data_IF_622427589020
#
_entry.id   IF_622427589020
#
_cell.length_a   1.000
_cell.length_b   1.000
_cell.length_c   1.000
_cell.angle_alpha   90.00
_cell.angle_beta   90.00
_cell.angle_gamma   90.00
#
_symmetry.space_group_name_H-M   'P 1'
#
loop_
_entity.id
_entity.type
_entity.pdbx_description
1 polymer ?
#
# COMPACT_ATOMS: atom_id res chain seq x y z
N UNK A 1 -3.82 8.43 -2.16
CA UNK A 1 -5.38 7.77 -3.02
C UNK A 1 -5.59 8.33 -4.49
N UNK A 2 -5.59 7.71 -5.59
CA UNK A 2 -6.03 9.19 -6.31
C UNK A 2 -7.17 8.25 -6.30
N UNK A 3 -8.20 9.06 -6.56
CA UNK A 3 -9.57 9.03 -7.13
C UNK A 3 -9.14 9.67 -8.60
N UNK A 4 -9.70 8.85 -9.70
CA UNK A 4 -9.27 9.15 -10.96
C UNK A 4 -8.97 7.94 -11.67
N UNK A 5 -8.92 6.52 -11.69
CA UNK A 5 -8.70 5.57 -12.56
C UNK A 5 -9.56 4.72 -12.46
N UNK A 6 -10.88 4.60 -11.87
CA UNK A 6 -12.36 3.64 -12.29
C UNK A 6 -12.70 3.72 -13.51
N UNK A 7 -11.86 4.92 -14.61
CA UNK A 7 -12.90 5.24 -16.02
C UNK A 7 -11.46 4.94 -16.87
N UNK A 8 -10.58 4.54 -16.40
CA UNK A 8 -9.36 4.81 -17.66
C UNK A 8 -9.05 3.87 -18.16
N UNK A 9 -9.28 2.91 -19.24
CA UNK A 9 -9.16 1.75 -19.61
C UNK A 9 -8.05 1.77 -20.96
N UNK A 10 -6.79 1.71 -20.53
CA UNK A 10 -5.30 1.92 -21.66
C UNK A 10 -4.90 1.04 -21.45
N UNK A 11 -4.59 0.45 -22.64
CA UNK A 11 -3.41 -0.69 -22.73
C UNK A 11 -2.60 -0.04 -24.28
N UNK A 12 -1.49 -0.52 -24.55
CA UNK A 12 -0.42 -0.19 -25.73
C UNK A 12 -0.99 -1.08 -26.07
N UNK A 13 -0.45 -1.20 -27.60
CA UNK A 13 -0.19 -2.54 -28.26
C UNK A 13 0.81 -2.30 -29.40
N UNK A 14 2.13 -3.28 -28.95
CA UNK A 14 3.15 -2.74 -28.93
C UNK A 14 3.81 -3.96 -30.46
N UNK A 15 4.05 -2.75 -31.40
CA UNK A 15 4.19 -3.83 -32.80
C UNK A 15 5.68 -3.34 -33.06
N UNK A 16 7.18 -4.32 -33.00
CA UNK A 16 8.12 -4.03 -33.45
C UNK A 16 8.70 -3.38 -31.98
N UNK A 17 8.10 -3.43 -30.64
CA UNK A 17 8.51 -2.06 -29.67
C UNK A 17 8.47 -3.31 -28.55
N UNK A 18 9.74 -2.68 -27.74
CA UNK A 18 9.96 -3.25 -26.36
C UNK A 18 9.30 -2.39 -25.23
N UNK A 19 9.04 -2.79 -24.21
CA UNK A 19 8.68 -2.22 -23.16
C UNK A 19 9.20 -0.93 -22.90
N UNK A 20 10.79 -1.26 -22.90
CA UNK A 20 11.78 -0.15 -22.64
C UNK A 20 12.16 0.98 -23.56
N UNK A 21 11.20 0.50 -24.70
CA UNK A 21 11.24 1.72 -25.71
C UNK A 21 10.06 2.82 -25.78
N UNK A 22 9.49 3.00 -24.69
CA UNK A 22 8.01 3.52 -24.12
C UNK A 22 8.80 5.00 -23.09
N UNK A 23 8.47 5.82 -23.13
CA UNK A 23 8.48 6.53 -22.11
C UNK A 23 7.39 6.81 -20.96
N UNK A 24 7.34 7.21 -20.09
CA UNK A 24 6.36 8.11 -19.53
C UNK A 24 5.59 9.21 -20.62
N UNK A 25 4.26 8.86 -20.43
CA UNK A 25 3.35 8.09 -19.36
C UNK A 25 2.82 6.95 -20.51
N UNK A 26 3.29 6.69 -21.19
CA UNK A 26 3.15 5.51 -21.85
C UNK A 26 3.20 4.46 -21.18
N UNK A 27 4.65 4.06 -20.59
CA UNK A 27 5.03 3.37 -19.64
C UNK A 27 4.55 2.83 -18.33
N UNK A 28 3.20 3.79 -18.13
CA UNK A 28 2.52 3.30 -16.98
C UNK A 28 1.39 2.35 -16.91
N UNK A 29 1.52 2.10 -18.17
CA UNK A 29 0.47 1.42 -18.78
C UNK A 29 0.36 -0.18 -19.34
N UNK A 30 -0.54 -0.68 -19.30
CA UNK A 30 -0.56 -2.28 -19.88
C UNK A 30 -0.09 -2.62 -21.13
N UNK A 31 0.72 -3.22 -21.25
CA UNK A 31 1.19 -3.49 -22.76
C UNK A 31 0.75 -4.82 -23.11
N UNK A 32 0.04 -4.75 -24.54
CA UNK A 32 -0.23 -5.75 -25.48
C UNK A 32 0.55 -6.05 -26.48
N UNK A 33 1.28 -7.48 -26.33
CA UNK A 33 2.18 -7.90 -28.03
C UNK A 33 1.01 -8.66 -28.86
N UNK A 34 1.41 -8.57 -30.34
CA UNK A 34 0.80 -9.27 -31.34
C UNK A 34 0.92 -11.08 -31.25
N UNK A 35 0.58 -11.47 -29.70
CA UNK A 35 0.71 -12.65 -29.84
C UNK A 35 -0.47 -13.20 -29.20
N UNK A 36 -0.84 -14.42 -29.57
CA UNK A 36 -2.29 -14.46 -29.04
C UNK A 36 -2.59 -14.90 -27.46
N UNK A 37 -2.10 -15.29 -26.66
CA UNK A 37 -1.93 -15.25 -25.28
C UNK A 37 -2.19 -13.52 -24.60
N UNK A 38 -1.05 -12.68 -25.26
CA UNK A 38 -1.51 -11.31 -24.51
C UNK A 38 -2.60 -10.49 -25.50
N UNK A 39 -3.13 -11.01 -26.89
CA UNK A 39 -4.31 -10.51 -27.32
C UNK A 39 -5.29 -11.44 -26.51
N UNK A 40 -5.27 -12.34 -26.06
CA UNK A 40 -6.36 -12.97 -25.37
C UNK A 40 -7.00 -12.07 -24.05
N UNK A 41 -5.44 -12.03 -23.44
CA UNK A 41 -5.67 -11.33 -22.13
C UNK A 41 -6.35 -9.49 -22.24
N UNK A 42 -6.02 -9.04 -23.31
CA UNK A 42 -6.63 -7.80 -23.74
C UNK A 42 -8.15 -8.31 -24.05
N UNK A 43 -8.28 -8.73 -25.12
CA UNK A 43 -9.98 -9.49 -25.31
C UNK A 43 -10.68 -10.07 -23.71
N UNK A 44 -9.85 -10.79 -23.07
CA UNK A 44 -11.04 -10.53 -21.91
C UNK A 44 -10.56 -9.85 -21.13
N UNK A 45 -9.95 -8.98 -20.71
CA UNK A 45 -10.20 -7.57 -20.18
C UNK A 45 -10.83 -6.58 -20.67
N UNK A 46 -11.19 -6.12 -22.17
CA UNK A 46 -12.85 -6.02 -22.73
C UNK A 46 -13.67 -6.46 -22.40
N UNK A 47 -13.73 -8.28 -22.37
CA UNK A 47 -15.05 -8.59 -22.22
C UNK A 47 -15.64 -8.21 -21.01
N UNK A 48 -14.75 -8.44 -19.83
CA UNK A 48 -14.80 -8.12 -18.35
C UNK A 48 -15.42 -6.79 -17.90
N UNK A 49 -15.07 -5.71 -19.11
CA UNK A 49 -15.34 -3.91 -18.90
C UNK A 49 -17.07 -3.93 -19.52
N UNK A 50 -17.78 -5.05 -20.10
CA UNK A 50 -19.25 -4.69 -20.56
C UNK A 50 -20.15 -5.66 -19.51
N UNK A 51 -19.30 -5.79 -17.89
CA UNK A 51 -20.60 -6.01 -16.80
C UNK A 51 -21.41 -7.16 -17.48
N UNK A 52 -22.96 -6.66 -17.25
CA UNK A 52 -24.19 -7.52 -17.61
C UNK A 52 -24.26 -7.53 -19.02
N UNK A 53 -23.33 -7.04 -20.02
CA UNK A 53 -22.80 -7.50 -21.42
C UNK A 53 -21.95 -8.60 -22.07
N UNK A 54 -21.36 -8.71 -20.59
CA UNK A 54 -20.11 -9.71 -21.03
C UNK A 54 -20.41 -11.55 -21.32
N UNK A 55 -19.92 -11.68 -22.29
CA UNK A 55 -19.84 -13.15 -22.63
C UNK A 55 -19.45 -14.69 -21.54
N UNK A 56 -20.09 -15.05 -21.63
CA UNK A 56 -19.19 -16.47 -20.84
C UNK A 56 -18.12 -16.51 -21.43
N UNK A 57 -17.16 -16.81 -20.45
CA UNK A 57 -15.70 -17.12 -20.79
C UNK A 57 -15.42 -18.35 -22.00
N UNK A 58 -15.95 -19.15 -21.96
CA UNK A 58 -16.43 -20.19 -22.84
C UNK A 58 -16.80 -19.72 -24.63
N UNK A 59 -18.25 -18.95 -24.03
CA UNK A 59 -18.51 -18.56 -25.42
C UNK A 59 -17.11 -18.02 -26.43
N UNK A 60 -16.73 -16.87 -25.23
CA UNK A 60 -15.25 -15.75 -25.77
C UNK A 60 -14.36 -16.81 -26.00
N UNK A 61 -13.45 -17.21 -25.51
CA UNK A 61 -12.65 -18.64 -25.80
C UNK A 61 -12.71 -19.29 -27.17
N UNK A 62 -13.75 -19.81 -27.33
CA UNK A 62 -14.40 -20.31 -29.00
C UNK A 62 -14.50 -19.74 -30.08
N UNK A 63 -15.11 -18.37 -29.61
CA UNK A 63 -14.90 -17.00 -30.73
C UNK A 63 -13.63 -16.30 -31.40
N UNK A 64 -12.58 -16.44 -30.06
CA UNK A 64 -11.24 -15.61 -30.21
C UNK A 64 -10.54 -17.20 -31.02
N UNK A 65 -10.62 -18.42 -30.56
CA UNK A 65 -9.95 -19.23 -31.60
C UNK A 65 -10.26 -19.14 -32.93
N UNK A 66 -11.94 -19.38 -33.16
CA UNK A 66 -11.96 -18.99 -34.39
C UNK A 66 -11.72 -17.65 -35.34
N UNK A 67 -11.65 -16.46 -34.81
CA UNK A 67 -11.03 -15.28 -35.51
C UNK A 67 -9.63 -15.41 -35.41
N UNK A 68 -8.96 -15.77 -34.69
CA UNK A 68 -7.60 -15.63 -34.13
C UNK A 68 -6.59 -16.00 -35.71
N UNK A 69 -6.87 -16.83 -36.23
CA UNK A 69 -6.08 -17.82 -37.38
C UNK A 69 -6.05 -16.74 -38.10
N UNK A 70 -7.58 -15.71 -38.47
CA UNK A 70 -7.55 -15.06 -39.81
C UNK A 70 -6.80 -13.52 -39.21
N UNK A 71 -6.99 -13.53 -38.30
CA UNK A 71 -6.31 -12.31 -37.66
C UNK A 71 -4.49 -12.45 -37.51
N UNK A 72 -4.13 -13.45 -37.39
CA UNK A 72 -2.56 -13.90 -37.14
C UNK A 72 -2.27 -13.38 -39.01
N UNK A 73 -2.83 -14.71 -39.46
CA UNK A 73 -2.46 -14.13 -41.08
C UNK A 73 -2.56 -12.98 -41.66
N UNK A 74 -3.45 -12.11 -41.38
CA UNK A 74 -3.84 -10.73 -41.67
C UNK A 74 -2.87 -9.47 -41.56
N UNK A 75 -2.33 -9.88 -40.18
CA UNK A 75 -1.86 -8.91 -39.50
C UNK A 75 -0.24 -9.51 -39.91
N UNK A 76 0.50 -10.32 -40.09
CA UNK A 76 1.35 -11.28 -40.70
C UNK A 76 1.80 -10.24 -42.12
N UNK A 77 0.58 -10.30 -42.99
CA UNK A 77 0.68 -9.48 -44.20
C UNK A 77 0.53 -8.38 -44.14
N UNK A 78 0.27 -7.58 -43.55
CA UNK A 78 0.19 -6.35 -43.07
C UNK A 78 2.04 -5.86 -42.57
N UNK A 79 2.44 -6.52 -41.65
CA UNK A 79 3.67 -6.22 -41.35
C UNK A 79 4.45 -6.53 -42.64
N UNK A 80 4.52 -7.79 -43.37
CA UNK A 80 5.81 -7.80 -44.51
C UNK A 80 5.21 -6.66 -45.63
N UNK A 81 3.95 -6.34 -45.59
CA UNK A 81 3.46 -5.10 -46.51
C UNK A 81 3.94 -3.56 -46.41
N UNK A 82 4.42 -3.45 -44.96
CA UNK A 82 4.67 -2.16 -44.44
C UNK A 82 5.93 -2.28 -44.20
N UNK A 83 6.48 -0.96 -44.67
CA UNK A 83 8.17 -0.89 -45.26
C UNK A 83 8.57 -0.27 -43.46
N UNK A 84 9.67 -0.42 -43.02
CA UNK A 84 10.12 0.01 -41.62
C UNK A 84 10.88 1.97 -41.69
N UNK A 85 9.89 2.46 -41.41
CA UNK A 85 9.93 3.83 -41.96
C UNK A 85 11.08 4.53 -41.45
N UNK A 86 11.46 4.29 -40.17
CA UNK A 86 12.05 5.03 -39.17
C UNK A 86 13.27 4.11 -38.33
N UNK A 87 14.61 5.09 -38.22
CA UNK A 87 15.67 4.53 -37.26
C UNK A 87 15.14 5.00 -35.89
N UNK A 88 14.80 3.97 -34.95
CA UNK A 88 14.90 3.63 -33.35
C UNK A 88 15.71 4.17 -32.86
N UNK A 89 16.27 5.47 -32.20
CA UNK A 89 17.36 5.71 -31.25
C UNK A 89 16.85 5.03 -30.65
N UNK A 90 17.84 4.14 -30.33
CA UNK A 90 17.32 3.23 -28.88
C UNK A 90 18.08 4.01 -27.59
N UNK A 91 17.23 3.92 -26.31
CA UNK A 91 17.80 4.89 -25.24
C UNK A 91 18.65 4.16 -24.70
N UNK A 92 19.68 4.99 -24.44
CA UNK A 92 21.13 4.60 -24.01
C UNK A 92 20.89 3.58 -22.60
N UNK A 93 21.48 2.59 -22.21
CA UNK A 93 21.20 1.29 -21.45
C UNK A 93 21.47 2.28 -20.05
N UNK A 94 22.62 3.21 -19.99
CA UNK A 94 22.56 4.19 -18.68
C UNK A 94 21.18 4.99 -18.09
N UNK A 95 20.44 5.12 -18.82
CA UNK A 95 19.51 6.14 -18.23
C UNK A 95 18.26 4.47 -17.78
N UNK A 96 18.25 3.60 -17.95
CA UNK A 96 17.37 2.61 -17.78
C UNK A 96 18.32 2.45 -15.91
N UNK A 97 19.12 2.04 -15.93
CA UNK A 97 20.00 1.61 -14.62
C UNK A 97 19.98 2.61 -13.46
N UNK A 98 19.71 4.25 -14.09
CA UNK A 98 19.04 5.25 -12.95
C UNK A 98 18.44 4.89 -12.65
N UNK A 99 17.11 4.60 -13.48
CA UNK A 99 15.19 4.54 -13.34
C UNK A 99 15.16 3.61 -12.67
N UNK A 100 15.81 2.29 -12.46
CA UNK A 100 15.79 1.47 -12.00
C UNK A 100 16.32 1.72 -10.61
N UNK A 101 17.66 2.13 -10.10
CA UNK A 101 18.31 2.54 -9.14
C UNK A 101 17.08 3.55 -8.69
N UNK A 102 16.82 4.47 -9.47
CA UNK A 102 15.52 5.47 -8.62
C UNK A 102 14.46 4.64 -8.08
N UNK A 103 13.94 3.80 -8.59
CA UNK A 103 13.18 3.00 -8.51
C UNK A 103 12.71 2.14 -7.13
N UNK A 104 14.16 1.68 -7.13
CA UNK A 104 14.70 0.45 -5.95
C UNK A 104 14.70 1.30 -4.33
N UNK A 105 15.61 2.96 -4.75
CA UNK A 105 15.75 3.73 -3.51
C UNK A 105 14.11 4.17 -3.43
N UNK A 106 13.37 4.28 -3.97
CA UNK A 106 11.74 4.53 -4.01
C UNK A 106 10.93 3.01 -2.76
N UNK A 107 11.16 2.64 -3.45
CA UNK A 107 10.81 1.16 -2.38
C UNK A 107 11.10 1.27 -1.69
N UNK A 108 12.67 1.06 -1.51
CA UNK A 108 13.32 1.12 0.01
C UNK A 108 12.74 1.94 0.74
N UNK A 109 12.86 3.01 0.98
CA UNK A 109 12.12 3.87 1.40
C UNK A 109 10.77 3.95 1.91
N UNK A 110 10.30 3.89 0.82
CA UNK A 110 8.22 3.08 1.55
C UNK A 110 8.29 1.54 2.08
N UNK A 111 9.31 0.84 1.69
CA UNK A 111 9.29 -0.19 2.57
C UNK A 111 9.52 -0.25 4.40
N UNK A 112 10.40 1.30 4.39
CA UNK A 112 11.44 1.97 5.56
C UNK A 112 10.16 2.30 6.68
N UNK A 113 9.15 3.06 5.52
CA UNK A 113 8.23 4.14 6.09
C UNK A 113 7.36 2.38 6.28
N UNK A 114 6.90 1.40 5.80
CA UNK A 114 6.31 0.62 6.40
C UNK A 114 6.63 0.09 7.92
N UNK A 115 7.63 -0.59 7.78
CA UNK A 115 8.58 -0.79 8.80
C UNK A 115 8.43 -0.03 9.84
N UNK A 116 9.36 1.56 9.63
CA UNK A 116 8.69 2.56 11.05
C UNK A 116 7.14 2.43 11.47
N UNK A 117 5.89 2.04 11.08
CA UNK A 117 4.47 2.23 11.14
C UNK A 117 4.25 0.70 11.47
N UNK A 118 4.75 0.07 11.09
CA UNK A 118 4.40 -1.27 11.52
C UNK A 118 5.17 -1.77 12.81
N UNK A 119 6.79 -1.30 13.10
CA UNK A 119 7.27 -1.17 14.39
C UNK A 119 6.23 0.31 15.67
N UNK A 120 5.55 0.88 14.70
CA UNK A 120 4.74 1.74 15.89
C UNK A 120 3.95 1.28 16.35
N UNK A 121 2.87 0.67 15.58
CA UNK A 121 1.77 -0.34 15.57
C UNK A 121 1.93 -1.53 16.56
N UNK A 122 3.14 -2.22 16.26
CA UNK A 122 3.06 -3.30 17.38
C UNK A 122 3.96 -2.60 18.68
N UNK A 123 3.95 -1.69 19.06
CA UNK A 123 3.85 -0.87 20.49
C UNK A 123 2.16 -0.37 20.67
N UNK A 124 1.13 -0.87 19.81
CA UNK A 124 -0.17 -0.15 19.97
C UNK A 124 -0.98 -1.74 20.26
N UNK A 125 -0.40 -2.80 19.46
CA UNK A 125 -1.58 -3.88 19.34
C UNK A 125 -1.29 -4.38 20.71
N UNK A 126 -0.10 -4.55 21.27
CA UNK A 126 0.07 -5.03 22.54
C UNK A 126 -0.37 -4.41 23.65
N UNK A 127 -1.42 -3.01 23.38
CA UNK A 127 -1.46 -2.17 24.31
C UNK A 127 -2.82 -1.69 24.40
N UNK A 128 -3.70 -1.88 23.03
CA UNK A 128 -4.79 -1.48 22.43
C UNK A 128 -5.95 -2.57 23.08
N UNK A 129 -5.48 -3.79 23.85
CA UNK A 129 -6.55 -4.48 24.94
C UNK A 129 -7.28 -3.48 26.05
N UNK A 130 -6.02 -2.41 26.49
CA UNK A 130 -6.50 -1.66 27.82
C UNK A 130 -6.81 -0.31 27.05
N UNK A 131 -7.28 -0.14 26.30
CA UNK A 131 -7.59 1.63 25.90
C UNK A 131 -8.92 1.88 25.43
N UNK A 132 -9.65 0.42 25.00
CA UNK A 132 -10.87 0.76 24.40
C UNK A 132 -12.40 0.66 25.03
N UNK A 133 -12.12 1.48 26.62
CA UNK A 133 -13.03 2.04 27.44
C UNK A 133 -12.42 3.11 28.18
N UNK A 134 -13.31 4.02 27.27
CA UNK A 134 -12.92 5.15 27.77
C UNK A 134 -12.62 5.65 29.08
N UNK A 135 -13.26 4.65 30.28
CA UNK A 135 -13.75 4.70 31.56
C UNK A 135 -11.99 5.02 32.46
N UNK A 136 -11.31 4.23 31.81
CA UNK A 136 -10.00 3.82 32.71
C UNK A 136 -8.77 4.76 33.47
N UNK A 137 -8.47 5.78 32.50
CA UNK A 137 -7.71 6.89 32.45
C UNK A 137 -8.51 7.74 33.75
N UNK A 138 -9.22 8.05 33.88
CA UNK A 138 -9.55 8.87 34.55
C UNK A 138 -9.75 8.05 36.03
N UNK A 139 -10.44 7.53 36.00
CA UNK A 139 -10.02 6.42 37.60
C UNK A 139 -9.17 5.89 37.85
N UNK A 140 -7.65 5.67 36.83
CA UNK A 140 -6.46 5.27 37.54
C UNK A 140 -5.75 6.58 38.04
N UNK A 141 -6.07 7.55 37.63
CA UNK A 141 -5.82 9.17 37.80
C UNK A 141 -6.33 9.22 38.93
N UNK A 142 -7.13 9.54 39.35
CA UNK A 142 -8.47 9.49 40.69
C UNK A 142 -7.75 8.59 41.73
N UNK A 143 -7.43 7.40 41.15
CA UNK A 143 -6.94 6.70 42.50
C UNK A 143 -5.55 7.03 42.71
N UNK A 144 -4.64 7.19 41.88
CA UNK A 144 -3.34 7.75 42.02
C UNK A 144 -2.79 8.31 42.84
N UNK A 145 -3.91 9.55 42.75
CA UNK A 145 -4.07 11.07 43.59
C UNK A 145 -4.82 10.68 45.08
N UNK A 146 -5.27 9.98 45.15
CA UNK A 146 -5.39 9.96 46.62
C UNK A 146 -4.61 8.73 47.47
N UNK A 147 -4.21 8.26 46.87
CA UNK A 147 -2.61 7.13 46.66
C UNK A 147 -2.02 7.67 47.74
N UNK A 148 -1.44 9.24 46.54
CA UNK A 148 -0.21 10.23 47.11
C UNK A 148 -0.54 10.92 48.09
N UNK A 149 -1.78 11.29 48.07
CA UNK A 149 -2.26 11.82 49.23
C UNK A 149 -1.74 11.59 50.84
N UNK A 150 -2.29 9.86 50.73
CA UNK A 150 -2.21 8.60 51.75
C UNK A 150 -0.83 8.63 52.00
N UNK A 151 0.38 9.02 51.52
CA UNK A 151 1.68 9.65 51.30
C UNK A 151 2.16 7.98 51.29
N UNK A 152 1.61 7.69 50.27
CA UNK A 152 2.49 5.93 49.93
C UNK A 152 3.24 6.25 49.01
N UNK A 153 4.56 5.25 49.28
CA UNK A 153 5.84 4.89 48.84
C UNK A 153 5.70 4.62 47.08
N UNK A 154 6.07 5.18 46.53
CA UNK A 154 5.99 5.04 44.80
C UNK A 154 6.02 4.08 44.29
N UNK A 155 7.17 3.15 44.83
CA UNK A 155 7.16 1.28 44.44
C UNK A 155 5.65 0.96 45.08
N UNK A 156 5.05 1.01 46.06
CA UNK A 156 3.50 0.42 46.34
C UNK A 156 2.46 1.14 45.57
N UNK A 157 2.55 2.06 45.51
CA UNK A 157 1.49 2.46 44.41
C UNK A 157 1.80 2.23 42.94
N UNK A 158 2.87 2.13 42.76
CA UNK A 158 2.98 1.10 41.02
C UNK A 158 2.56 -0.33 41.22
N UNK A 159 2.61 -0.55 42.69
CA UNK A 159 2.41 -2.46 42.50
C UNK A 159 0.64 -2.87 42.47
N UNK A 160 0.24 -1.95 43.41
CA UNK A 160 -1.84 -1.58 43.58
C UNK A 160 -2.06 -1.06 42.59
N UNK A 161 -1.49 -0.26 42.21
CA UNK A 161 -2.17 0.12 40.58
C UNK A 161 -2.07 -0.89 39.37
N UNK A 162 -0.67 -1.90 39.41
CA UNK A 162 -0.49 -2.52 38.56
C UNK A 162 -1.34 -4.26 38.42
N UNK A 163 -2.24 -4.11 39.59
CA UNK A 163 -2.95 -5.27 40.24
C UNK A 163 -4.13 -5.13 40.08
N UNK A 164 -4.74 -3.82 40.39
CA UNK A 164 -6.16 -3.79 40.40
C UNK A 164 -6.73 -3.09 39.14
N UNK A 165 -5.70 -2.56 37.87
CA UNK A 165 -5.93 -2.17 36.34
C UNK A 165 -5.08 -3.01 35.66
N UNK A 166 -4.09 -4.05 35.65
CA UNK A 166 -3.61 -5.00 34.88
C UNK A 166 -2.89 -3.58 34.04
N UNK A 167 -2.35 -2.48 34.63
CA UNK A 167 -1.82 -1.41 33.88
C UNK A 167 -0.33 -1.30 33.63
N UNK A 168 0.17 -1.13 33.16
CA UNK A 168 1.57 -1.52 32.53
C UNK A 168 2.56 -0.45 33.50
N UNK A 169 3.42 -1.01 34.34
CA UNK A 169 4.27 -0.69 35.19
C UNK A 169 4.64 0.64 34.98
N UNK A 170 5.13 0.72 33.79
CA UNK A 170 6.24 2.35 32.94
C UNK A 170 4.90 3.43 33.24
N UNK A 171 3.91 3.10 32.63
CA UNK A 171 2.92 4.31 32.62
C UNK A 171 2.12 4.88 33.65
N UNK A 172 1.91 3.61 35.08
CA UNK A 172 2.08 3.81 36.02
C UNK A 172 3.17 5.08 37.02
N UNK A 173 4.03 4.75 36.59
CA UNK A 173 5.42 5.44 37.02
C UNK A 173 5.08 6.97 36.77
N UNK A 174 4.80 6.93 35.06
CA UNK A 174 4.64 8.30 34.41
C UNK A 174 3.54 9.33 34.61
N UNK A 175 3.11 8.53 35.24
CA UNK A 175 1.31 9.44 35.65
C UNK A 175 1.86 10.15 37.34
N UNK A 176 2.25 8.79 38.26
CA UNK A 176 2.69 9.35 39.67
C UNK A 176 3.72 10.44 39.49
N UNK A 177 4.45 10.61 38.58
CA UNK A 177 5.38 11.37 38.38
C UNK A 177 4.42 13.30 38.12
N UNK A 178 3.34 12.18 36.88
CA UNK A 178 3.12 14.19 36.87
C UNK A 178 1.86 14.49 37.55
N UNK A 179 1.39 13.57 38.19
CA UNK A 179 0.42 14.39 39.75
C UNK A 179 1.26 14.64 40.63
N UNK A 180 2.25 14.45 41.45
CA UNK A 180 3.68 14.96 41.94
C UNK A 180 3.79 16.48 41.72
N UNK A 181 4.28 16.16 40.29
CA UNK A 181 4.77 17.57 39.81
C UNK A 181 3.63 18.54 39.93
N UNK A 182 2.16 17.92 39.43
CA UNK A 182 0.94 19.12 39.71
C UNK A 182 0.78 19.32 41.10
N UNK A 183 1.10 18.45 42.30
CA UNK A 183 1.20 19.32 43.67
C UNK A 183 2.36 19.74 43.91
N UNK A 184 3.21 20.07 43.53
CA UNK A 184 3.82 20.59 43.64
C UNK A 184 4.03 21.94 43.03
N UNK A 185 3.32 21.99 41.64
CA UNK A 185 3.01 23.79 41.39
C UNK A 185 1.70 24.07 42.04
N UNK A 186 1.13 23.10 42.98
CA UNK A 186 -0.09 24.13 43.99
C UNK A 186 0.04 23.82 45.28
N UNK A 187 1.49 23.60 45.65
CA UNK A 187 1.96 23.77 46.81
C UNK A 187 2.65 24.81 47.18
N UNK A 188 3.35 25.78 46.14
CA UNK A 188 4.01 27.40 45.70
C UNK A 188 3.20 28.33 45.53
N UNK A 189 1.70 28.17 45.34
CA UNK A 189 0.99 29.31 45.17
C UNK A 189 0.02 29.58 46.17
#
# INVERSE_FOLDING_TARGET
MAKGLTSNRVCTFLIDLSPTDLENPLAQFNHTFPVKESVWELVRTINISLKEDALKESVLAKVFETYWVQFESDFKKIIETTPETAVITKRKDNDIMLDVLSTVRMLDKRMRNLESTTGRQLYTIDNDSVTRDGFGSQEVRSFISSLIEQELPEQIIVELVGDKYKYPRSLIRREVQRAKKIREVNEDN
#
